data_IF_888783611515
#
_entry.id   IF_888783611515
#
_cell.length_a   1.000
_cell.length_b   1.000
_cell.length_c   1.000
_cell.angle_alpha   90.00
_cell.angle_beta   90.00
_cell.angle_gamma   90.00
#
_symmetry.space_group_name_H-M   'P 1'
#
loop_
_entity.id
_entity.type
_entity.pdbx_description
1 polymer ?
#
# COMPACT_ATOMS: atom_id res chain seq x y z
N UNK A 1 -15.95 14.43 -2.61
CA UNK A 1 -15.85 15.16 -1.66
C UNK A 1 -14.75 16.24 -2.52
N UNK A 2 -13.70 15.20 -2.44
CA UNK A 2 -11.93 16.00 -2.80
C UNK A 2 -11.69 15.73 -4.47
N UNK A 3 -12.46 15.01 -5.43
CA UNK A 3 -12.60 15.36 -6.98
C UNK A 3 -13.23 16.00 -7.27
N UNK A 4 -13.27 16.70 -8.35
CA UNK A 4 -13.96 16.99 -9.74
C UNK A 4 -13.88 16.93 -10.82
N UNK A 5 -14.49 17.21 -11.72
CA UNK A 5 -14.04 16.60 -12.99
C UNK A 5 -12.83 17.31 -13.82
N UNK A 6 -11.57 16.99 -13.96
CA UNK A 6 -10.38 17.69 -14.85
C UNK A 6 -9.50 18.35 -13.62
N UNK A 7 -9.56 18.09 -12.19
CA UNK A 7 -8.61 17.68 -11.33
C UNK A 7 -7.59 16.88 -11.61
N UNK A 8 -6.63 17.47 -11.40
CA UNK A 8 -5.31 16.87 -11.14
C UNK A 8 -4.90 16.43 -9.81
N UNK A 9 -4.63 14.87 -10.32
CA UNK A 9 -4.61 13.83 -9.23
C UNK A 9 -3.32 13.20 -9.57
N UNK A 10 -2.23 13.63 -8.10
CA UNK A 10 -1.01 12.88 -8.25
C UNK A 10 -1.13 11.58 -7.49
N UNK A 11 -0.37 10.14 -8.43
CA UNK A 11 -0.84 9.11 -7.39
C UNK A 11 0.91 8.83 -7.33
N UNK A 12 1.50 7.67 -6.85
CA UNK A 12 2.47 6.78 -6.91
C UNK A 12 2.62 6.31 -7.98
N UNK A 13 3.18 6.07 -9.13
CA UNK A 13 4.02 5.27 -10.11
C UNK A 13 5.17 4.29 -10.07
N UNK A 14 5.33 3.20 -9.85
CA UNK A 14 4.17 2.21 -9.57
C UNK A 14 3.22 2.59 -8.57
N UNK A 15 2.21 1.80 -8.50
CA UNK A 15 1.09 2.60 -7.39
C UNK A 15 -0.08 1.65 -7.53
N UNK A 16 -0.94 2.07 -6.35
CA UNK A 16 -2.06 0.73 -6.33
C UNK A 16 -3.40 1.10 -7.52
N UNK A 17 -3.91 0.08 -8.04
CA UNK A 17 -4.26 0.72 -9.51
C UNK A 17 -5.95 1.03 -9.18
N UNK A 18 -6.53 0.46 -8.36
CA UNK A 18 -8.06 1.01 -8.02
C UNK A 18 -8.25 1.77 -7.48
N UNK A 19 -6.86 2.97 -6.76
CA UNK A 19 -7.21 4.36 -6.34
C UNK A 19 -6.87 4.98 -8.12
N UNK A 20 -6.06 3.80 -8.74
CA UNK A 20 -5.80 5.24 -10.19
C UNK A 20 -7.33 5.28 -10.52
N UNK A 21 -7.82 4.19 -10.91
CA UNK A 21 -8.88 3.71 -11.62
C UNK A 21 -10.16 4.71 -10.89
N UNK A 22 -10.48 4.77 -9.61
CA UNK A 22 -11.26 5.74 -9.58
C UNK A 22 -11.24 7.17 -9.46
N UNK A 23 -9.96 7.50 -9.02
CA UNK A 23 -9.90 8.91 -9.62
C UNK A 23 -9.89 9.24 -11.12
N UNK A 24 -9.75 8.19 -12.20
CA UNK A 24 -10.08 8.75 -13.61
C UNK A 24 -11.64 8.17 -13.33
N UNK A 25 -12.55 7.50 -12.50
CA UNK A 25 -13.99 7.08 -13.11
C UNK A 25 -14.43 8.22 -13.04
N UNK A 26 -13.94 9.18 -11.64
CA UNK A 26 -13.98 10.58 -11.26
C UNK A 26 -14.10 11.88 -12.21
N UNK A 27 -13.95 11.38 -13.34
CA UNK A 27 -13.00 12.57 -14.47
C UNK A 27 -11.62 13.38 -13.72
N UNK A 28 -10.68 12.96 -13.12
CA UNK A 28 -10.11 13.50 -12.67
C UNK A 28 -8.47 13.29 -13.73
N UNK A 29 -7.88 14.08 -14.32
CA UNK A 29 -6.51 13.66 -14.56
C UNK A 29 -5.48 13.20 -13.44
N UNK A 30 -5.20 11.86 -14.32
CA UNK A 30 -4.22 11.14 -12.94
C UNK A 30 -2.73 11.13 -13.14
N UNK A 31 -1.98 12.02 -12.67
CA UNK A 31 -0.43 11.90 -13.12
C UNK A 31 0.47 11.13 -12.30
N UNK A 32 0.86 10.25 -12.59
CA UNK A 32 2.03 9.05 -11.84
C UNK A 32 3.27 9.96 -11.65
N UNK A 33 3.59 9.76 -10.22
CA UNK A 33 4.38 10.14 -9.69
C UNK A 33 5.54 9.22 -9.22
N UNK A 34 6.77 9.21 -10.06
CA UNK A 34 7.84 8.25 -9.81
C UNK A 34 8.14 8.27 -8.03
N UNK A 35 8.57 6.72 -7.67
CA UNK A 35 9.00 5.89 -6.33
C UNK A 35 10.35 6.11 -6.29
N UNK A 36 11.29 6.30 -5.73
CA UNK A 36 12.73 5.66 -5.27
C UNK A 36 12.73 4.77 -3.95
N UNK A 37 13.91 4.66 -3.42
CA UNK A 37 14.33 3.97 -2.20
C UNK A 37 13.59 4.39 -1.40
N UNK A 38 13.42 6.19 -1.34
CA UNK A 38 12.63 6.89 -0.40
C UNK A 38 11.30 7.17 -0.41
N UNK A 39 10.71 6.82 -1.19
CA UNK A 39 9.33 6.80 -1.34
C UNK A 39 9.20 7.50 -2.45
N UNK A 40 7.42 8.04 -2.60
CA UNK A 40 7.33 9.14 -3.51
C UNK A 40 8.63 10.56 -3.89
N UNK A 41 8.86 10.60 -5.32
CA UNK A 41 9.58 11.86 -5.87
C UNK A 41 9.09 13.03 -5.41
N UNK A 42 9.14 14.04 -4.45
CA UNK A 42 8.34 15.12 -4.11
C UNK A 42 8.23 16.14 -5.86
N UNK A 43 9.89 16.73 -6.06
CA UNK A 43 9.84 17.39 -6.59
C UNK A 43 9.31 16.96 -8.27
N UNK A 44 8.97 15.39 -8.09
CA UNK A 44 8.51 15.23 -9.68
C UNK A 44 6.41 15.22 -9.49
N UNK A 45 5.57 15.95 -8.39
CA UNK A 45 4.82 16.10 -8.36
C UNK A 45 4.33 17.50 -9.29
N UNK A 46 3.50 17.08 -10.35
CA UNK A 46 2.67 18.15 -10.76
C UNK A 46 2.53 19.38 -10.22
N UNK A 47 2.70 20.46 -10.53
CA UNK A 47 2.65 21.77 -9.60
C UNK A 47 0.98 21.97 -9.73
N UNK A 48 0.24 21.48 -10.46
CA UNK A 48 -1.12 21.63 -10.23
C UNK A 48 -2.32 20.35 -9.55
N UNK A 49 -1.02 20.13 -9.13
CA UNK A 49 -2.08 18.71 -8.45
C UNK A 49 -2.68 19.34 -6.97
N UNK A 50 -3.63 18.79 -6.59
CA UNK A 50 -5.18 19.14 -5.84
C UNK A 50 -4.55 18.19 -4.74
N UNK A 51 -4.45 17.08 -5.47
CA UNK A 51 -4.52 15.77 -3.93
C UNK A 51 -3.50 15.12 -4.83
N UNK A 52 -2.90 13.96 -3.68
CA UNK A 52 -1.66 13.15 -3.85
C UNK A 52 -2.07 12.05 -2.72
N UNK A 53 -2.28 11.16 -4.26
CA UNK A 53 -2.48 9.39 -2.92
C UNK A 53 -1.31 8.93 -2.77
N UNK A 54 -0.51 8.27 -1.31
CA UNK A 54 0.62 7.33 -1.13
C UNK A 54 0.23 6.32 -0.41
N UNK A 55 1.19 5.90 -0.40
CA UNK A 55 1.24 4.25 0.51
C UNK A 55 2.69 4.77 1.65
N UNK A 56 2.58 5.42 2.39
CA UNK A 56 4.32 5.95 2.61
C UNK A 56 4.30 4.68 3.86
N UNK A 57 3.91 4.15 4.60
CA UNK A 57 4.09 3.08 5.61
C UNK A 57 5.18 2.26 4.94
N UNK A 58 4.17 1.75 4.01
CA UNK A 58 4.90 0.21 3.05
C UNK A 58 4.45 0.85 1.26
N UNK A 59 4.97 1.11 0.71
CA UNK A 59 4.33 1.82 -0.50
C UNK A 59 4.58 0.37 -1.45
N UNK A 60 3.06 0.56 -2.29
CA UNK A 60 2.54 -0.61 -2.46
C UNK A 60 2.63 -0.29 -4.30
N UNK A 61 3.72 -0.91 -5.37
CA UNK A 61 3.90 -2.44 -4.53
C UNK A 61 5.26 -2.62 -4.42
N UNK A 62 6.10 -1.35 -4.46
CA UNK A 62 7.67 -1.98 -4.38
C UNK A 62 7.97 -2.00 -2.89
N UNK A 63 7.38 -1.88 -1.56
CA UNK A 63 7.23 -2.14 -0.30
C UNK A 63 8.57 -1.58 0.65
N UNK A 64 8.82 -0.35 -0.70
CA UNK A 64 9.44 0.33 0.57
C UNK A 64 9.14 1.82 1.16
N UNK A 65 9.80 2.10 2.57
CA UNK A 65 8.86 2.81 3.46
C UNK A 65 9.09 4.03 2.69
N UNK A 66 8.06 5.31 3.25
CA UNK A 66 8.53 6.77 3.31
C UNK A 66 9.40 7.06 4.13
N UNK A 67 10.70 7.80 3.80
CA UNK A 67 11.78 8.26 4.83
C UNK A 67 11.27 9.31 5.54
N UNK A 68 11.69 10.19 6.51
CA UNK A 68 11.01 10.61 7.78
C UNK A 68 11.39 12.29 6.53
N UNK A 69 12.43 12.85 5.87
CA UNK A 69 13.32 14.01 5.06
C UNK A 69 12.01 13.47 3.54
N UNK A 70 11.17 12.66 3.64
CA UNK A 70 10.92 12.83 2.27
C UNK A 70 9.06 12.93 2.54
N UNK A 71 9.00 12.68 3.80
CA UNK A 71 7.50 12.91 4.51
C UNK A 71 7.56 13.99 4.73
N UNK A 72 8.17 15.22 5.04
CA UNK A 72 8.48 16.43 5.69
C UNK A 72 8.43 17.35 4.30
N UNK A 73 9.11 16.79 3.42
CA UNK A 73 9.03 17.62 1.93
C UNK A 73 7.39 17.54 1.19
N UNK A 74 6.93 16.38 1.37
CA UNK A 74 5.60 16.06 1.05
C UNK A 74 4.81 16.80 1.72
N UNK A 75 4.97 17.37 2.70
CA UNK A 75 4.21 18.25 4.07
C UNK A 75 4.12 19.47 3.41
N UNK A 76 5.47 19.89 3.55
CA UNK A 76 5.83 21.24 2.93
C UNK A 76 4.98 21.60 1.67
N UNK A 77 5.40 20.20 0.93
CA UNK A 77 4.78 20.81 -0.92
C UNK A 77 3.47 20.99 -0.59
N UNK A 78 3.00 20.36 0.41
CA UNK A 78 1.22 20.05 0.02
C UNK A 78 0.66 21.78 0.75
N UNK A 79 1.17 21.98 1.96
CA UNK A 79 0.86 22.97 1.53
C UNK A 79 1.23 24.68 1.02
N UNK A 80 2.20 24.91 0.85
CA UNK A 80 2.61 25.36 -0.36
C UNK A 80 1.72 25.50 -1.52
N UNK A 81 0.98 24.56 -1.58
CA UNK A 81 0.03 24.32 -2.92
C UNK A 81 -1.42 24.43 -2.86
N UNK A 82 -1.61 24.32 -1.52
CA UNK A 82 -3.00 24.08 -0.62
C UNK A 82 -3.74 22.76 -1.39
N UNK A 83 -3.06 21.68 -1.14
CA UNK A 83 -3.46 20.37 -1.95
C UNK A 83 -3.41 19.83 -0.29
N UNK A 84 -3.92 18.45 -0.76
CA UNK A 84 -4.25 17.52 -0.09
C UNK A 84 -3.66 15.86 0.09
N UNK A 85 -3.67 15.35 0.74
CA UNK A 85 -2.61 14.35 0.95
C UNK A 85 -4.00 13.10 1.30
N UNK A 86 -4.14 11.80 0.59
CA UNK A 86 -4.96 11.33 1.13
C UNK A 86 -3.65 9.70 1.40
N UNK A 87 -3.13 9.74 2.51
CA UNK A 87 -2.48 8.81 3.34
C UNK A 87 -2.94 7.40 3.19
N UNK A 88 -2.84 6.00 2.60
CA UNK A 88 -3.69 5.16 2.55
C UNK A 88 -2.99 4.35 3.26
N UNK A 89 -2.98 3.35 4.30
CA UNK A 89 -2.59 2.97 5.34
C UNK A 89 -3.22 1.37 5.63
N UNK A 90 -2.64 0.18 4.80
CA UNK A 90 -3.54 -1.22 4.28
C UNK A 90 -2.61 -1.92 5.23
N UNK A 91 -1.79 -1.76 6.29
CA UNK A 91 -0.83 -2.89 6.47
C UNK A 91 0.26 -2.63 7.45
N UNK A 92 0.57 -1.80 7.79
CA UNK A 92 1.47 -0.69 8.69
C UNK A 92 1.26 -1.93 10.19
N UNK A 93 0.53 -2.40 10.36
CA UNK A 93 0.68 -3.12 11.84
C UNK A 93 1.35 -4.32 11.65
N UNK A 94 1.79 -4.48 10.16
CA UNK A 94 2.73 -6.23 9.90
C UNK A 94 4.43 -5.24 9.82
N UNK A 95 4.96 -5.01 10.78
CA UNK A 95 6.00 -4.75 10.50
C UNK A 95 6.96 -5.67 11.41
N UNK A 96 7.82 -6.07 11.08
CA UNK A 96 8.91 -7.37 11.43
C UNK A 96 9.78 -7.03 12.02
N UNK A 97 10.79 -5.56 11.50
CA UNK A 97 11.83 -4.65 11.93
C UNK A 97 11.88 -3.89 12.05
N UNK A 98 12.80 -3.07 12.69
CA UNK A 98 12.76 -1.28 13.09
C UNK A 98 11.48 -0.55 13.78
N UNK A 99 11.67 0.60 13.87
CA UNK A 99 10.71 1.16 14.65
C UNK A 99 9.10 1.50 13.99
N UNK A 100 8.30 1.59 14.21
CA UNK A 100 7.75 1.95 13.85
C UNK A 100 7.64 3.54 13.09
N UNK A 101 7.10 3.64 11.96
CA UNK A 101 7.09 4.75 11.45
C UNK A 101 5.95 5.82 11.66
N UNK A 102 6.60 7.03 12.14
CA UNK A 102 5.14 8.20 12.22
C UNK A 102 4.28 8.33 10.92
N UNK A 103 2.82 8.62 11.30
CA UNK A 103 2.27 8.76 10.15
C UNK A 103 2.30 9.50 9.56
N UNK A 104 2.00 10.13 8.09
CA UNK A 104 1.57 11.69 8.02
C UNK A 104 0.72 12.53 8.50
N UNK A 105 0.17 11.79 8.90
CA UNK A 105 -1.64 12.32 9.39
C UNK A 105 -1.13 12.78 10.54
N UNK A 106 -0.27 11.96 11.69
CA UNK A 106 0.49 12.54 12.83
C UNK A 106 1.60 13.63 13.01
N UNK A 107 2.66 14.16 11.74
CA UNK A 107 3.36 15.05 11.42
C UNK A 107 2.46 16.01 10.92
N UNK A 108 0.96 16.14 10.25
CA UNK A 108 0.63 16.91 9.88
C UNK A 108 -0.01 18.14 10.76
N UNK A 109 0.78 19.25 10.49
CA UNK A 109 0.46 20.13 11.41
C UNK A 109 -0.65 21.60 11.00
N UNK A 110 -1.15 21.43 9.76
CA UNK A 110 -1.68 22.13 9.09
C UNK A 110 -3.12 21.73 8.33
N UNK A 111 -3.57 20.26 8.80
CA UNK A 111 -4.88 19.80 8.20
C UNK A 111 -4.65 19.47 6.99
N UNK A 112 -3.55 18.81 6.35
CA UNK A 112 -3.64 18.27 5.03
C UNK A 112 -3.80 17.25 4.60
N UNK A 113 -3.95 16.06 5.73
CA UNK A 113 -3.95 14.61 5.73
C UNK A 113 -5.32 13.91 5.92
N UNK A 114 -5.42 13.27 5.03
CA UNK A 114 -6.51 12.32 5.11
C UNK A 114 -6.49 10.88 4.99
N UNK A 115 -6.42 10.54 6.68
CA UNK A 115 -5.70 9.32 6.80
C UNK A 115 -6.79 8.06 6.62
N UNK A 116 -6.84 7.02 5.74
CA UNK A 116 -7.21 6.30 5.30
C UNK A 116 -6.63 4.44 6.16
N UNK A 117 -7.31 3.93 6.88
CA UNK A 117 -6.93 2.96 7.53
C UNK A 117 -8.32 1.79 7.03
N UNK A 118 -7.82 0.74 7.27
CA UNK A 118 -8.23 -0.54 6.66
C UNK A 118 -8.26 -1.86 7.75
N UNK A 119 -9.54 -2.91 7.90
CA UNK A 119 -8.99 -3.84 8.64
C UNK A 119 -9.43 -4.73 7.62
N UNK A 120 -8.70 -4.71 6.76
CA UNK A 120 -9.06 -5.76 5.20
C UNK A 120 -7.72 -6.73 6.02
N UNK A 121 -6.76 -6.11 6.09
CA UNK A 121 -5.16 -7.13 6.29
C UNK A 121 -5.14 -7.82 7.44
N UNK A 122 -5.81 -6.88 8.63
CA UNK A 122 -5.35 -7.34 9.98
C UNK A 122 -6.19 -7.95 10.51
N UNK A 123 -7.79 -8.10 9.83
CA UNK A 123 -8.89 -8.88 10.11
C UNK A 123 -9.09 -9.87 8.74
N UNK A 124 -10.24 -9.99 8.24
CA UNK A 124 -10.80 -9.85 6.86
C UNK A 124 -11.24 -9.24 5.84
N UNK A 125 -11.26 -9.46 4.84
CA UNK A 125 -11.81 -8.50 3.84
C UNK A 125 -13.03 -8.07 3.57
N UNK A 126 -13.90 -9.45 4.10
CA UNK A 126 -15.16 -9.76 3.50
C UNK A 126 -16.09 -8.39 5.05
N UNK A 127 -15.10 -8.12 5.64
CA UNK A 127 -15.76 -7.64 6.82
C UNK A 127 -16.06 -6.29 6.35
N UNK A 128 -15.63 -5.55 5.03
CA UNK A 128 -15.94 -4.63 4.57
C UNK A 128 -15.48 -3.36 5.89
N UNK A 129 -14.68 -3.35 6.62
CA UNK A 129 -14.81 -2.28 7.89
C UNK A 129 -13.17 -1.38 7.36
N UNK A 130 -13.16 -0.24 7.67
CA UNK A 130 -12.31 0.48 7.74
C UNK A 130 -12.74 1.93 8.12
N UNK A 131 -11.26 2.89 8.56
CA UNK A 131 -12.06 4.15 8.74
C UNK A 131 -11.18 5.27 8.28
N UNK A 132 -11.49 6.65 8.44
CA UNK A 132 -11.09 7.52 7.69
C UNK A 132 -10.75 8.60 9.44
N UNK A 133 -9.50 9.20 9.17
CA UNK A 133 -9.28 10.67 9.91
C UNK A 133 -9.06 11.55 8.92
N UNK A 134 -10.01 12.77 9.34
CA UNK A 134 -9.96 13.82 8.41
C UNK A 134 -9.58 15.17 9.15
N UNK A 135 -9.16 16.13 8.56
CA UNK A 135 -8.98 17.43 9.47
C UNK A 135 -10.37 18.02 9.84
N UNK A 136 -10.72 19.06 10.06
CA UNK A 136 -11.98 18.92 10.97
C UNK A 136 -12.79 19.87 10.08
N UNK A 137 -12.43 20.88 9.36
CA UNK A 137 -12.95 21.30 8.28
C UNK A 137 -13.73 20.52 6.79
N UNK A 138 -12.89 18.96 7.16
CA UNK A 138 -13.65 18.15 6.08
C UNK A 138 -14.44 17.27 6.24
N UNK A 139 -14.58 16.85 7.80
CA UNK A 139 -15.60 16.14 8.08
C UNK A 139 -16.78 16.33 7.90
N UNK A 140 -17.65 17.50 8.06
CA UNK A 140 -19.07 17.70 7.50
C UNK A 140 -19.27 16.89 5.92
N UNK A 141 -18.35 17.62 5.16
CA UNK A 141 -18.73 16.91 3.70
C UNK A 141 -18.15 15.61 3.92
N UNK A 142 -17.46 14.88 4.04
CA UNK A 142 -16.90 13.30 4.15
C UNK A 142 -18.89 12.88 4.63
N UNK A 143 -19.27 12.73 6.03
CA UNK A 143 -20.20 12.65 6.41
C UNK A 143 -21.60 12.84 5.53
N UNK A 144 -21.83 13.69 5.34
CA UNK A 144 -22.67 14.30 4.15
C UNK A 144 -22.62 13.46 3.25
N UNK A 145 -21.60 13.08 2.36
CA UNK A 145 -21.08 12.31 1.18
C UNK A 145 -21.53 10.48 1.57
N UNK A 146 -21.13 10.21 2.82
CA UNK A 146 -21.12 9.00 3.08
C UNK A 146 -22.60 8.74 3.53
N UNK A 147 -23.46 9.57 4.17
CA UNK A 147 -24.78 9.42 4.04
C UNK A 147 -25.69 9.39 2.65
N UNK A 148 -25.43 10.13 1.69
CA UNK A 148 -25.63 10.12 0.37
C UNK A 148 -25.26 8.92 -0.53
N UNK A 149 -24.37 8.05 0.09
CA UNK A 149 -23.42 7.24 -0.72
C UNK A 149 -24.53 5.72 -0.20
N UNK A 150 -24.51 5.42 0.80
CA UNK A 150 -24.63 4.23 1.52
C UNK A 150 -25.52 4.14 3.17
N UNK A 151 -25.57 5.97 3.32
CA UNK A 151 -26.63 6.43 4.43
C UNK A 151 -25.23 5.88 6.23
N UNK A 152 -25.15 4.06 6.08
CA UNK A 152 -24.28 3.75 7.26
C UNK A 152 -23.35 2.24 6.65
N UNK A 153 -22.78 2.13 7.29
CA UNK A 153 -22.26 0.50 6.98
C UNK A 153 -23.28 -0.62 8.25
N UNK A 154 -22.49 -1.60 8.17
CA UNK A 154 -23.35 -2.91 9.14
C UNK A 154 -22.76 -2.46 10.30
N UNK A 155 -24.19 -1.98 10.92
CA UNK A 155 -23.79 -1.95 12.12
C UNK A 155 -23.23 -2.86 13.35
N UNK A 156 -23.89 -4.45 13.13
CA UNK A 156 -23.48 -5.56 13.07
C UNK A 156 -22.20 -5.77 13.58
N UNK A 157 -21.38 -5.83 12.52
CA UNK A 157 -19.93 -6.23 12.28
C UNK A 157 -18.96 -5.03 13.04
N UNK A 158 -19.36 -3.27 13.04
CA UNK A 158 -18.95 -2.32 13.26
C UNK A 158 -18.98 -2.76 14.97
N UNK A 159 -20.16 -2.86 15.84
CA UNK A 159 -20.20 -2.70 17.26
C UNK A 159 -19.50 -4.35 17.19
N UNK A 160 -19.31 -5.55 16.90
CA UNK A 160 -18.32 -6.54 16.68
C UNK A 160 -17.02 -6.11 16.93
N UNK A 161 -16.63 -5.07 15.74
CA UNK A 161 -15.46 -4.96 15.97
C UNK A 161 -14.93 -4.27 17.28
N UNK A 162 -15.89 -3.20 17.47
CA UNK A 162 -16.01 -2.60 19.01
C UNK A 162 -15.47 -2.95 19.89
N UNK A 163 -16.12 -4.38 20.06
CA UNK A 163 -16.35 -5.16 21.43
C UNK A 163 -15.06 -5.47 21.39
N UNK A 164 -14.40 -6.49 20.02
CA UNK A 164 -13.24 -7.05 19.84
C UNK A 164 -11.81 -6.30 20.22
N UNK A 165 -12.30 -5.09 20.17
CA UNK A 165 -10.91 -3.66 20.65
C UNK A 165 -11.03 -3.76 21.96
N UNK A 166 -11.91 -3.44 22.15
CA UNK A 166 -12.37 -3.02 23.45
C UNK A 166 -12.15 -4.30 24.74
N UNK A 167 -11.88 -5.30 24.33
CA UNK A 167 -11.52 -6.53 25.04
C UNK A 167 -10.37 -6.86 24.42
N UNK A 168 -9.48 -6.08 24.05
CA UNK A 168 -8.02 -6.23 23.67
C UNK A 168 -7.71 -7.30 22.62
N UNK A 169 -8.67 -8.02 22.56
CA UNK A 169 -8.14 -9.47 21.29
C UNK A 169 -7.68 -8.90 19.83
N UNK A 170 -8.49 -7.51 19.29
CA UNK A 170 -7.64 -7.13 18.12
C UNK A 170 -5.85 -7.32 18.06
N UNK A 171 -5.72 -6.63 19.28
CA UNK A 171 -4.47 -6.53 19.95
C UNK A 171 -3.59 -7.99 20.04
N UNK A 172 -4.06 -8.66 20.15
CA UNK A 172 -3.73 -10.31 20.40
C UNK A 172 -3.82 -10.69 19.35
N UNK A 173 -4.56 -10.48 18.21
CA UNK A 173 -4.74 -11.20 16.68
C UNK A 173 -3.43 -10.75 16.12
N UNK A 174 -3.20 -9.53 15.88
CA UNK A 174 -2.19 -8.53 15.34
C UNK A 174 -0.67 -9.23 15.59
N UNK A 175 -0.88 -9.33 17.30
CA UNK A 175 0.72 -9.86 17.69
C UNK A 175 0.86 -11.36 17.07
N UNK A 176 -0.12 -12.13 17.06
CA UNK A 176 -0.16 -13.90 16.64
C UNK A 176 0.30 -13.81 14.83
N UNK A 177 -0.84 -12.93 14.71
CA UNK A 177 -0.61 -12.43 12.96
C UNK A 177 0.78 -11.72 12.64
N UNK A 178 1.46 -11.22 13.01
CA UNK A 178 2.65 -10.40 12.97
C UNK A 178 3.80 -11.78 13.02
N UNK A 179 3.74 -12.45 13.51
CA UNK A 179 5.00 -13.04 14.11
C UNK A 179 4.71 -14.32 12.99
N UNK A 180 3.52 -14.98 12.46
CA UNK A 180 3.28 -15.73 11.84
C UNK A 180 3.98 -15.03 10.57
N UNK A 181 3.52 -13.85 9.86
CA UNK A 181 3.89 -13.24 8.50
C UNK A 181 5.27 -12.92 8.76
N UNK A 182 5.61 -12.65 9.64
CA UNK A 182 7.40 -12.64 9.59
C UNK A 182 8.03 -13.38 9.00
N UNK A 183 7.69 -14.75 10.02
CA UNK A 183 8.46 -16.34 9.14
C UNK A 183 8.21 -16.38 8.14
N UNK A 184 6.93 -16.24 7.19
CA UNK A 184 7.13 -16.20 5.78
C UNK A 184 7.57 -15.51 5.16
N UNK A 185 8.06 -14.07 5.70
CA UNK A 185 8.29 -13.09 5.35
C UNK A 185 10.22 -13.54 4.91
N UNK A 186 10.12 -14.28 6.02
CA UNK A 186 11.90 -14.59 6.24
C UNK A 186 12.46 -15.67 5.15
N UNK A 187 11.29 -16.82 5.12
CA UNK A 187 11.53 -17.81 4.10
C UNK A 187 11.29 -17.19 2.76
N UNK A 188 10.13 -16.55 2.29
CA UNK A 188 10.48 -16.20 0.83
C UNK A 188 10.98 -15.06 0.54
N UNK A 189 12.12 -14.34 1.33
CA UNK A 189 13.42 -13.54 1.06
C UNK A 189 14.64 -14.29 1.01
N UNK A 190 14.21 -15.29 2.09
CA UNK A 190 15.71 -16.10 2.19
C UNK A 190 15.78 -16.98 0.91
N UNK A 191 14.95 -17.52 0.56
CA UNK A 191 14.66 -18.31 -0.70
C UNK A 191 15.18 -17.36 -2.18
N UNK A 192 14.28 -16.23 -2.30
CA UNK A 192 14.10 -15.02 -3.24
C UNK A 192 16.07 -14.91 -3.40
N UNK A 193 17.00 -14.52 -2.24
CA UNK A 193 18.13 -14.31 -2.25
C UNK A 193 19.47 -15.45 -2.89
N UNK A 194 18.57 -16.60 -2.43
CA UNK A 194 19.51 -17.65 -2.37
C UNK A 194 19.51 -18.38 -4.12
N UNK A 195 17.99 -18.36 -4.33
CA UNK A 195 17.80 -19.14 -5.45
C UNK A 195 17.49 -18.02 -6.79
N UNK A 196 17.02 -16.92 -6.51
CA UNK A 196 16.79 -16.07 -7.38
C UNK A 196 17.81 -15.11 -7.73
N UNK A 197 18.94 -14.94 -6.84
CA UNK A 197 20.04 -13.84 -7.30
C UNK A 197 20.50 -13.64 -8.91
N UNK A 198 20.54 -14.34 -9.63
CA UNK A 198 21.30 -13.93 -11.06
C UNK A 198 20.01 -13.50 -11.65
N UNK A 199 18.61 -13.26 -11.21
CA UNK A 199 17.63 -12.84 -12.43
C UNK A 199 16.74 -11.91 -11.55
N UNK A 200 16.85 -11.60 -10.37
CA UNK A 200 15.85 -10.83 -9.42
C UNK A 200 16.86 -10.29 -8.57
N UNK A 201 16.21 -8.46 -8.28
CA UNK A 201 16.99 -8.09 -7.05
C UNK A 201 16.03 -8.10 -5.90
N UNK A 202 15.85 -8.35 -5.02
CA UNK A 202 14.87 -7.92 -3.64
C UNK A 202 14.91 -6.82 -3.53
N UNK A 203 13.62 -6.39 -3.46
CA UNK A 203 13.11 -4.86 -2.93
C UNK A 203 13.30 -4.57 -1.47
N UNK A 204 14.06 -3.88 -0.59
CA UNK A 204 14.03 -4.62 0.51
C UNK A 204 12.87 -3.88 1.80
N UNK A 205 12.37 -4.94 2.33
CA UNK A 205 11.02 -4.36 3.09
C UNK A 205 11.46 -5.23 4.18
N UNK A 206 10.63 -4.68 5.21
CA UNK A 206 10.96 -4.76 6.37
C UNK A 206 9.21 -5.53 7.34
N UNK A 207 8.43 -4.95 6.24
CA UNK A 207 6.90 -5.28 6.97
C UNK A 207 6.05 -5.84 5.81
N UNK A 208 4.85 -5.70 5.56
CA UNK A 208 3.79 -5.91 5.22
C UNK A 208 3.57 -7.33 4.53
N UNK A 209 2.64 -7.95 3.76
CA UNK A 209 1.89 -8.78 3.13
C UNK A 209 2.59 -9.51 1.96
N UNK A 210 3.23 -8.69 1.63
CA UNK A 210 4.00 -8.86 -0.25
C UNK A 210 5.41 -8.44 -0.36
N UNK A 211 5.76 -8.73 -1.19
CA UNK A 211 7.52 -8.52 -1.75
C UNK A 211 7.39 -8.48 -3.09
N UNK A 212 8.60 -6.99 -3.09
CA UNK A 212 8.79 -7.02 -4.71
C UNK A 212 10.12 -7.37 -5.07
N UNK A 213 10.44 -8.19 -5.96
CA UNK A 213 11.61 -8.16 -7.06
C UNK A 213 11.76 -7.82 -8.15
N UNK A 214 12.97 -6.83 -8.81
CA UNK A 214 12.98 -6.35 -9.83
C UNK A 214 14.47 -7.13 -10.37
N UNK A 215 14.03 -6.71 -12.24
CA UNK A 215 14.55 -8.16 -13.04
C UNK A 215 15.22 -6.78 -13.95
N UNK A 216 16.13 -6.63 -14.81
CA UNK A 216 16.54 -6.07 -15.72
C UNK A 216 16.21 -6.63 -17.31
N UNK A 217 15.34 -7.96 -17.11
CA UNK A 217 14.40 -8.06 -18.13
C UNK A 217 13.26 -8.96 -18.12
N UNK A 218 12.28 -9.52 -19.03
CA UNK A 218 11.25 -10.20 -18.98
C UNK A 218 10.98 -11.18 -17.77
N UNK A 219 10.45 -11.33 -16.96
CA UNK A 219 10.27 -12.53 -16.15
C UNK A 219 9.06 -13.07 -16.37
N UNK A 220 8.84 -14.70 -15.96
CA UNK A 220 8.09 -15.70 -16.12
C UNK A 220 6.58 -15.21 -15.46
N UNK A 221 5.40 -14.80 -15.51
CA UNK A 221 3.96 -14.34 -15.39
C UNK A 221 3.40 -15.96 -14.26
N UNK A 222 4.31 -16.70 -13.95
CA UNK A 222 4.02 -18.10 -13.28
C UNK A 222 4.87 -19.15 -13.40
N UNK A 223 4.05 -20.19 -13.14
CA UNK A 223 4.51 -21.20 -13.29
C UNK A 223 3.10 -22.61 -13.18
N UNK A 224 2.72 -23.12 -13.55
CA UNK A 224 1.22 -24.31 -13.31
C UNK A 224 0.23 -23.48 -12.41
N UNK A 225 0.78 -23.70 -10.91
CA UNK A 225 -0.21 -23.51 -10.24
C UNK A 225 0.40 -22.37 -9.22
N UNK A 226 1.00 -21.64 -9.46
CA UNK A 226 2.20 -20.86 -8.58
C UNK A 226 1.83 -19.31 -9.16
N UNK A 227 1.21 -18.53 -9.04
CA UNK A 227 0.35 -17.45 -9.58
C UNK A 227 1.33 -16.03 -8.84
N UNK A 228 1.71 -14.95 -9.89
CA UNK A 228 2.93 -14.26 -9.38
C UNK A 228 2.27 -12.62 -9.91
N UNK A 229 2.03 -12.15 -9.53
CA UNK A 229 2.11 -10.66 -10.34
C UNK A 229 3.46 -9.89 -10.83
N UNK A 230 2.66 -9.75 -12.14
CA UNK A 230 4.18 -8.74 -12.39
C UNK A 230 3.72 -6.79 -12.46
N UNK A 231 5.07 -6.90 -11.65
CA UNK A 231 4.97 -5.10 -11.61
C UNK A 231 4.20 -4.63 -12.59
N UNK A 232 4.67 -4.42 -13.97
CA UNK A 232 3.93 -3.44 -15.16
C UNK A 232 2.34 -3.99 -14.58
N UNK A 233 1.52 -4.86 -14.03
CA UNK A 233 0.55 -4.62 -13.32
C UNK A 233 0.22 -3.38 -12.86
N UNK A 234 1.19 -2.88 -12.14
CA UNK A 234 1.17 -1.78 -11.19
C UNK A 234 1.58 -0.81 -11.48
N UNK A 235 1.73 -0.69 -12.89
CA UNK A 235 2.23 0.83 -13.60
C UNK A 235 1.09 1.55 -14.98
N UNK A 236 0.54 2.58 -14.81
CA UNK A 236 -0.02 3.40 -15.57
C UNK A 236 0.56 3.39 -17.44
N UNK A 237 2.24 3.39 -17.08
CA UNK A 237 2.73 3.32 -18.12
C UNK A 237 3.91 1.99 -18.58
N UNK A 238 4.55 2.33 -19.38
CA UNK A 238 5.68 0.92 -19.35
C UNK A 238 6.50 0.68 -18.14
N UNK A 239 7.01 0.04 -17.11
CA UNK A 239 7.56 -0.14 -16.29
C UNK A 239 9.47 0.50 -16.81
N UNK A 240 9.66 1.17 -16.16
CA UNK A 240 11.33 1.52 -16.12
C UNK A 240 12.43 0.08 -15.91
N UNK A 241 11.87 -0.83 -15.03
CA UNK A 241 12.18 -1.76 -14.50
C UNK A 241 11.15 -2.97 -14.49
N UNK A 242 11.67 -4.24 -15.11
CA UNK A 242 10.59 -5.16 -14.77
C UNK A 242 10.38 -6.06 -13.61
N UNK A 243 9.54 -6.67 -13.01
CA UNK A 243 10.05 -7.36 -11.69
C UNK A 243 8.52 -8.21 -11.54
N UNK A 244 8.21 -8.80 -9.97
CA UNK A 244 7.40 -9.58 -9.73
C UNK A 244 7.11 -9.12 -8.52
N UNK A 245 5.70 -9.20 -8.20
CA UNK A 245 5.33 -8.84 -6.57
C UNK A 245 4.52 -9.88 -6.38
N UNK A 246 5.32 -10.82 -5.54
CA UNK A 246 4.72 -11.86 -4.81
C UNK A 246 3.75 -11.87 -3.35
N UNK A 247 2.90 -12.16 -3.07
CA UNK A 247 2.00 -12.09 -1.73
C UNK A 247 2.19 -13.09 -0.84
N UNK A 248 2.24 -13.14 -0.11
CA UNK A 248 2.62 -14.51 1.26
C UNK A 248 1.62 -14.66 1.81
N UNK A 249 0.64 -13.03 2.32
CA UNK A 249 -0.77 -13.30 3.30
C UNK A 249 -1.50 -14.53 3.41
N UNK A 250 -1.58 -15.01 2.73
CA UNK A 250 -2.52 -16.25 2.43
C UNK A 250 -2.72 -17.90 2.97
N UNK A 251 -0.71 -17.98 2.11
CA UNK A 251 -0.29 -19.23 1.71
C UNK A 251 0.59 -20.09 3.20
N UNK A 252 0.30 -20.90 3.18
CA UNK A 252 0.84 -22.08 4.37
C UNK A 252 2.47 -21.71 4.03
N UNK A 253 2.68 -21.49 5.34
CA UNK A 253 4.67 -21.48 5.16
C UNK A 253 5.22 -22.43 4.50
N UNK A 254 4.56 -23.65 4.77
CA UNK A 254 5.09 -25.16 4.49
C UNK A 254 5.14 -25.24 2.97
N UNK A 255 4.86 -23.92 2.27
CA UNK A 255 3.92 -24.22 0.65
C UNK A 255 5.24 -23.42 0.14
N UNK A 256 5.70 -22.75 0.62
CA UNK A 256 6.31 -21.57 0.35
C UNK A 256 7.57 -22.07 -0.94
N UNK A 257 8.11 -22.68 -0.19
CA UNK A 257 9.70 -23.31 -0.71
C UNK A 257 9.18 -24.39 -1.58
N UNK A 258 8.29 -24.97 -1.84
CA UNK A 258 8.03 -25.77 -2.96
C UNK A 258 6.80 -25.02 -4.49
N UNK A 259 6.52 -23.97 -3.92
CA UNK A 259 5.96 -22.80 -4.47
C UNK A 259 6.87 -21.75 -5.72
N UNK A 260 7.73 -21.50 -4.43
CA UNK A 260 9.26 -21.05 -5.26
C UNK A 260 10.23 -21.97 -6.10
N UNK A 261 10.40 -23.20 -5.77
CA UNK A 261 11.36 -24.13 -6.67
C UNK A 261 10.99 -24.63 -7.81
N UNK A 262 9.27 -24.28 -8.26
CA UNK A 262 8.60 -24.43 -8.94
C UNK A 262 8.67 -22.97 -10.10
N UNK A 263 8.66 -21.77 -9.61
CA UNK A 263 8.93 -21.13 -9.82
C UNK A 263 10.39 -20.41 -10.62
N UNK A 264 10.97 -21.31 -9.88
CA UNK A 264 12.34 -21.20 -10.39
C UNK A 264 12.86 -21.57 -11.78
N UNK A 265 12.02 -22.78 -11.77
CA UNK A 265 12.33 -23.65 -13.14
C UNK A 265 12.14 -22.61 -14.16
N UNK A 266 10.89 -21.97 -14.25
CA UNK A 266 10.57 -21.07 -15.16
C UNK A 266 11.49 -20.00 -15.38
N UNK A 267 12.41 -19.72 -14.49
CA UNK A 267 13.71 -18.25 -14.35
C UNK A 267 14.49 -19.06 -15.00
N UNK A 268 14.76 -20.65 -15.48
CA UNK A 268 16.13 -21.41 -15.91
C UNK A 268 15.92 -21.92 -17.33
N UNK A 269 14.49 -21.88 -17.98
CA UNK A 269 14.13 -21.99 -19.23
C UNK A 269 14.72 -21.07 -20.26
#
# INVERSE_FOLDING_TARGET
VLVEPGSCVAVEEPGYPPARRLFRSLGARVAGVPVDREGLCVDAIPPAARLIHVTPSHQFPLGVPMSLARRTALLAWAERRDALIVEDDYDSEFRFSGRPLEPLQSLDRTGRVVYVGSFSKTLLPMLRLGFVIAPAALRPALHTAKQLTDWHGDLTTQAALARFVEEGLLTRHIRKATREYARRHELVTGILRRDFAPWLELVPSAAGLHVCALADGPVPAGADDVRVELLASYCAQEPVRHGLVLGYGAIQAERIDQGLARLRKEFAR
#
